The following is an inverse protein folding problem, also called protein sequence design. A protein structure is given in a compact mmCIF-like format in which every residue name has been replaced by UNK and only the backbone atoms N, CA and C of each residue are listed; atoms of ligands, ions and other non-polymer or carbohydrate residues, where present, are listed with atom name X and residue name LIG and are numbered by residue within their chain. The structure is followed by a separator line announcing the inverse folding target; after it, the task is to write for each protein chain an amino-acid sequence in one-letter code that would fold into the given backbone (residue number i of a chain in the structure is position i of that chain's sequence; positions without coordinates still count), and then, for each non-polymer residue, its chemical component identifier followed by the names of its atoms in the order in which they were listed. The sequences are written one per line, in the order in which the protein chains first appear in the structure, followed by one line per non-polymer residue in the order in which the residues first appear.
data_IF_622021177500
#
_entry.id   IF_622021177500
#
_cell.length_a   1.000
_cell.length_b   1.000
_cell.length_c   1.000
_cell.angle_alpha   90.00
_cell.angle_beta   90.00
_cell.angle_gamma   90.00
#
_symmetry.space_group_name_H-M   'P 1'
#
loop_
_entity.id
_entity.type
_entity.pdbx_description
1 polymer ?
#
# COMPACT_ATOMS: atom_id res chain seq x y z
N UNK A 1 34.86 8.77 -46.81
CA UNK A 1 33.47 8.72 -46.12
C UNK A 1 33.47 9.95 -45.02
N UNK A 2 32.73 11.28 -45.29
CA UNK A 2 33.13 12.62 -44.41
C UNK A 2 33.07 12.06 -42.72
N UNK A 3 34.25 12.51 -42.27
CA UNK A 3 34.51 12.02 -40.59
C UNK A 3 33.57 12.77 -39.96
N UNK A 4 32.97 13.94 -40.01
CA UNK A 4 31.86 14.18 -39.77
C UNK A 4 30.53 13.20 -39.30
N UNK A 5 30.53 12.83 -40.10
CA UNK A 5 29.46 12.08 -40.89
C UNK A 5 29.33 10.78 -39.72
N UNK A 6 30.34 9.93 -40.20
CA UNK A 6 31.31 8.75 -38.91
C UNK A 6 31.01 8.70 -37.66
N UNK A 7 31.26 10.61 -36.98
CA UNK A 7 30.63 10.81 -35.55
C UNK A 7 29.38 11.05 -35.67
N UNK A 8 28.58 11.67 -36.56
CA UNK A 8 27.38 11.50 -35.88
C UNK A 8 26.43 10.35 -35.79
N UNK A 9 26.97 9.38 -36.75
CA UNK A 9 26.39 7.98 -36.84
C UNK A 9 26.92 7.56 -35.47
N UNK A 10 28.04 7.36 -34.94
CA UNK A 10 28.42 7.05 -34.14
C UNK A 10 27.90 7.35 -32.60
N UNK A 11 27.52 8.47 -32.63
CA UNK A 11 26.88 9.39 -31.57
C UNK A 11 25.28 8.70 -31.32
N UNK A 12 24.31 8.71 -32.69
CA UNK A 12 23.32 8.18 -32.49
C UNK A 12 23.51 6.65 -32.11
N UNK A 13 24.13 5.77 -32.61
CA UNK A 13 24.19 4.52 -32.19
C UNK A 13 24.42 4.48 -30.67
N UNK A 14 25.31 5.58 -30.21
CA UNK A 14 25.70 4.76 -28.57
C UNK A 14 24.43 5.53 -27.66
N UNK A 15 23.68 6.68 -28.09
CA UNK A 15 22.72 7.03 -27.37
C UNK A 15 21.45 5.67 -27.69
N UNK A 16 21.23 5.46 -28.68
CA UNK A 16 20.00 4.50 -29.04
C UNK A 16 20.75 3.35 -28.37
N UNK A 17 22.05 2.48 -27.89
CA UNK A 17 21.87 1.24 -27.64
C UNK A 17 21.97 1.71 -26.08
N UNK A 18 22.31 2.74 -25.74
CA UNK A 18 21.96 3.23 -23.91
C UNK A 18 20.88 3.49 -24.03
N UNK A 19 19.56 3.94 -24.51
CA UNK A 19 18.61 4.08 -24.73
C UNK A 19 17.64 3.07 -24.30
N UNK A 20 18.22 1.66 -25.16
CA UNK A 20 17.63 0.59 -25.19
C UNK A 20 18.08 0.05 -23.98
N UNK A 21 19.00 0.14 -23.72
CA UNK A 21 19.96 -0.49 -22.85
C UNK A 21 19.39 -0.17 -21.40
N UNK A 22 18.75 1.17 -20.95
CA UNK A 22 18.23 1.91 -20.11
C UNK A 22 16.54 1.22 -20.25
N UNK A 23 16.01 1.23 -21.02
CA UNK A 23 14.62 0.44 -21.36
C UNK A 23 14.51 -1.12 -20.75
N UNK A 24 15.25 -2.18 -21.46
CA UNK A 24 15.43 -2.97 -21.00
C UNK A 24 15.19 -3.96 -19.52
N UNK A 25 16.58 -2.96 -19.20
CA UNK A 25 16.88 -2.51 -17.72
C UNK A 25 15.45 -2.68 -17.37
N UNK A 26 15.01 -1.26 -17.29
CA UNK A 26 13.37 -1.21 -16.35
C UNK A 26 12.40 -2.47 -16.85
N UNK A 27 12.09 -3.38 -18.00
CA UNK A 27 11.76 -4.04 -17.94
C UNK A 27 12.26 -5.29 -17.41
N UNK A 28 13.07 -5.57 -16.98
CA UNK A 28 14.00 -6.48 -16.05
C UNK A 28 13.53 -6.42 -14.64
N UNK A 29 13.70 -4.77 -14.38
CA UNK A 29 13.28 -4.53 -12.50
C UNK A 29 11.85 -4.49 -12.64
N UNK A 30 11.02 -4.10 -13.63
CA UNK A 30 9.73 -4.52 -13.05
C UNK A 30 9.47 -5.64 -13.35
N UNK A 31 9.91 -7.04 -14.12
CA UNK A 31 9.59 -7.90 -13.92
C UNK A 31 10.19 -9.23 -12.81
N UNK A 32 11.07 -8.74 -12.91
CA UNK A 32 12.18 -10.04 -11.23
C UNK A 32 12.02 -9.11 -9.85
N UNK A 33 11.46 -7.49 -9.94
CA UNK A 33 11.27 -6.93 -8.95
C UNK A 33 12.82 -6.77 -7.92
N UNK A 34 13.83 -6.36 -8.40
CA UNK A 34 15.11 -6.21 -8.38
C UNK A 34 15.45 -4.71 -8.18
N UNK A 35 15.98 -4.51 -7.51
CA UNK A 35 16.71 -3.09 -6.79
C UNK A 35 16.91 -2.20 -8.33
N UNK A 36 16.42 -0.82 -8.42
CA UNK A 36 15.55 0.09 -7.40
C UNK A 36 13.92 -0.02 -7.28
N UNK A 37 13.01 -1.45 -8.15
CA UNK A 37 11.71 -1.73 -7.42
C UNK A 37 10.97 -1.22 -7.26
N UNK A 38 11.04 -1.32 -5.39
CA UNK A 38 10.67 -0.86 -4.73
C UNK A 38 10.93 0.22 -4.27
N UNK A 39 11.77 1.14 -4.68
CA UNK A 39 11.56 2.53 -4.44
C UNK A 39 10.99 3.23 -5.73
N UNK A 40 10.91 3.13 -6.67
CA UNK A 40 9.93 3.61 -8.05
C UNK A 40 8.59 2.96 -7.57
N UNK A 41 8.15 1.58 -7.08
CA UNK A 41 6.58 1.45 -6.69
C UNK A 41 6.33 2.49 -5.66
N UNK A 42 7.46 3.01 -4.29
CA UNK A 42 6.71 3.79 -3.40
C UNK A 42 6.22 5.02 -4.63
N UNK A 43 7.18 5.33 -4.93
CA UNK A 43 7.03 6.99 -5.89
C UNK A 43 5.72 6.97 -6.43
N UNK A 44 5.99 5.72 -7.19
CA UNK A 44 4.15 5.67 -8.21
C UNK A 44 2.99 5.54 -7.19
N UNK A 45 3.29 4.96 -5.86
CA UNK A 45 1.94 5.16 -5.32
C UNK A 45 1.80 6.22 -4.57
N UNK A 46 2.83 6.92 -4.26
CA UNK A 46 2.55 8.45 -3.61
C UNK A 46 2.08 9.81 -4.62
N UNK A 47 2.60 9.31 -5.91
CA UNK A 47 2.40 10.10 -6.65
C UNK A 47 1.08 9.75 -7.49
N UNK A 48 -0.08 8.74 -7.24
CA UNK A 48 -0.90 8.27 -7.19
C UNK A 48 -1.71 8.35 -6.54
N UNK A 49 -1.39 8.41 -5.17
CA UNK A 49 -2.20 9.12 -3.88
C UNK A 49 -2.49 10.69 -3.62
N UNK A 50 -1.38 10.94 -3.87
CA UNK A 50 -1.08 12.69 -4.17
C UNK A 50 -2.64 13.11 -5.42
N UNK A 51 -2.29 12.25 -6.57
CA UNK A 51 -3.37 12.58 -7.60
C UNK A 51 -4.50 12.50 -7.33
N UNK A 52 -5.07 11.36 -6.63
CA UNK A 52 -6.63 11.23 -6.23
C UNK A 52 -6.69 11.76 -5.01
N UNK A 53 -6.14 12.04 -4.16
CA UNK A 53 -6.73 12.48 -3.02
C UNK A 53 -6.23 13.78 -2.11
N UNK A 54 -5.41 14.37 -3.26
CA UNK A 54 -4.74 15.41 -2.23
C UNK A 54 -3.25 15.55 -1.51
N UNK A 55 -3.39 14.03 -1.25
CA UNK A 55 -2.37 13.69 0.01
C UNK A 55 -1.08 12.83 -0.28
N UNK A 56 -0.19 12.34 0.10
CA UNK A 56 0.38 11.51 0.48
C UNK A 56 0.30 10.73 1.55
N UNK A 57 -0.25 9.41 0.73
CA UNK A 57 -0.30 8.24 2.02
C UNK A 57 0.01 7.53 1.54
N UNK A 58 0.37 6.47 2.48
CA UNK A 58 1.54 4.60 2.83
C UNK A 58 1.40 4.20 1.74
N UNK A 59 1.59 3.25 1.31
CA UNK A 59 1.42 2.12 0.30
C UNK A 59 0.30 1.46 0.81
N UNK A 60 -0.61 0.77 -0.05
CA UNK A 60 -1.78 0.06 0.45
C UNK A 60 -3.18 0.93 1.01
N UNK A 61 -2.76 2.01 1.32
CA UNK A 61 -3.46 3.05 2.41
C UNK A 61 -5.04 2.80 1.37
N UNK A 62 -4.91 3.48 0.37
CA UNK A 62 -6.11 3.83 -0.51
C UNK A 62 -5.93 2.82 -1.98
N UNK A 63 -6.61 1.86 -0.99
CA UNK A 63 -7.76 0.77 -2.33
C UNK A 63 -8.74 1.50 -3.00
N UNK A 64 -9.09 1.85 -4.26
CA UNK A 64 -10.30 2.06 -4.62
C UNK A 64 -11.73 1.63 -4.46
N UNK A 65 -12.30 1.64 -3.68
CA UNK A 65 -13.43 0.63 -3.63
C UNK A 65 -14.37 0.33 -4.38
N UNK A 66 -15.24 -0.75 -4.95
CA UNK A 66 -15.66 -1.13 -5.80
C UNK A 66 -16.57 -0.42 -5.69
N UNK A 67 -17.77 0.47 -7.73
CA UNK A 67 -18.47 0.88 -7.54
C UNK A 67 -19.81 0.25 -6.68
N UNK A 68 -19.78 -0.63 -6.50
CA UNK A 68 -21.01 -1.42 -5.67
C UNK A 68 -20.79 -1.57 -4.13
N UNK A 69 -19.69 -1.37 -3.96
CA UNK A 69 -19.17 -1.39 -2.43
C UNK A 69 -19.49 0.17 -1.11
N UNK A 70 -20.03 -0.24 -0.47
CA UNK A 70 -20.69 0.95 0.47
C UNK A 70 -18.98 2.08 0.95
N UNK A 71 -19.50 2.96 0.95
CA UNK A 71 -18.85 4.56 1.58
C UNK A 71 -18.34 4.39 2.98
N UNK A 72 -19.74 3.75 3.48
CA UNK A 72 -19.57 3.80 4.72
C UNK A 72 -18.36 3.01 5.54
N UNK A 73 -17.58 3.68 6.40
CA UNK A 73 -16.58 2.56 7.40
C UNK A 73 -17.18 1.36 7.21
N UNK A 74 -18.40 1.25 7.89
CA UNK A 74 -18.49 -0.50 8.29
C UNK A 74 -20.45 -0.57 7.64
N UNK A 75 -20.36 -0.62 6.77
CA UNK A 75 -21.77 -1.62 6.11
C UNK A 75 -22.14 -3.03 6.28
N UNK A 76 -23.26 -2.92 7.63
CA UNK A 76 -23.48 -4.20 7.41
C UNK A 76 -24.54 -4.87 6.29
N UNK A 77 -24.03 -6.16 5.72
CA UNK A 77 -25.05 -6.61 4.62
C UNK A 77 -25.52 -7.48 5.22
N UNK A 78 -25.86 -8.26 6.82
CA UNK A 78 -26.76 -9.50 6.98
C UNK A 78 -26.64 -8.50 8.42
N UNK A 79 -27.79 -8.77 8.59
CA UNK A 79 -28.26 -8.78 10.31
C UNK A 79 -27.35 -10.15 10.70
N UNK A 80 -26.72 -9.72 11.69
CA UNK A 80 -25.93 -10.81 12.55
C UNK A 80 -27.03 -10.75 13.32
N UNK A 81 -27.31 -12.41 13.29
CA UNK A 81 -28.52 -12.39 14.63
C UNK A 81 -28.09 -12.90 15.72
N UNK A 82 -26.77 -13.48 15.97
CA UNK A 82 -25.84 -13.66 17.15
C UNK A 82 -25.47 -12.33 17.78
N UNK A 83 -25.95 -12.44 18.78
CA UNK A 83 -25.33 -11.06 20.29
C UNK A 83 -23.87 -11.09 20.16
N UNK A 84 -22.98 -9.83 20.40
CA UNK A 84 -21.81 -10.12 20.28
C UNK A 84 -21.22 -8.80 20.26
N UNK A 85 -19.39 -8.81 19.84
CA UNK A 85 -18.83 -7.78 19.37
C UNK A 85 -18.39 -8.17 18.03
N UNK A 86 -17.95 -7.29 17.17
CA UNK A 86 -17.31 -7.31 15.82
C UNK A 86 -16.16 -6.73 16.37
N UNK A 87 -14.61 -7.10 15.99
CA UNK A 87 -13.44 -6.52 15.98
C UNK A 87 -13.38 -5.94 14.39
N UNK A 88 -12.77 -4.93 14.50
CA UNK A 88 -12.78 -4.74 12.49
C UNK A 88 -11.38 -3.78 12.51
N UNK A 89 -10.61 -3.94 11.76
CA UNK A 89 -9.15 -3.62 11.44
C UNK A 89 -9.18 -2.81 10.44
N UNK A 90 -8.32 -1.60 10.56
CA UNK A 90 -8.05 -0.54 9.72
C UNK A 90 -7.77 0.77 9.84
N UNK A 91 -7.39 1.65 8.66
CA UNK A 91 -6.66 2.85 9.23
C UNK A 91 -7.44 3.65 9.93
N UNK A 92 -7.35 4.52 11.06
CA UNK A 92 -7.57 5.99 11.35
C UNK A 92 -6.90 6.91 10.97
N UNK A 93 -7.46 7.56 10.06
CA UNK A 93 -7.33 8.96 9.40
C UNK A 93 -6.79 9.87 10.67
N UNK A 94 -7.95 10.34 11.58
CA UNK A 94 -7.56 10.98 12.30
C UNK A 94 -6.48 11.08 13.43
N UNK A 95 -6.51 9.89 14.08
CA UNK A 95 -5.18 9.43 14.48
C UNK A 95 -3.35 9.05 13.72
N UNK A 96 -3.81 8.79 12.84
CA UNK A 96 -2.52 8.63 11.22
C UNK A 96 -1.87 7.46 11.47
N UNK A 97 -2.88 5.94 12.10
CA UNK A 97 -2.21 4.60 12.55
C UNK A 97 -3.39 3.45 11.99
N UNK A 98 -2.57 2.05 12.07
CA UNK A 98 -3.77 0.86 11.98
C UNK A 98 -4.41 1.30 13.61
N UNK A 99 -5.42 0.86 13.42
CA UNK A 99 -6.54 0.43 14.68
C UNK A 99 -7.28 -0.86 14.25
N UNK A 100 -7.82 -1.20 15.81
CA UNK A 100 -9.01 -2.00 15.76
C UNK A 100 -10.31 -1.64 16.48
N UNK A 101 -11.11 -1.68 15.72
CA UNK A 101 -12.10 -0.95 16.77
C UNK A 101 -13.41 -2.05 16.85
N UNK A 102 -13.80 -1.98 18.20
CA UNK A 102 -14.68 -3.25 19.02
C UNK A 102 -16.12 -2.18 18.38
N UNK A 103 -16.95 -3.26 17.77
CA UNK A 103 -18.06 -2.07 17.52
C UNK A 103 -19.12 -3.54 17.97
N UNK A 104 -20.38 -3.12 18.49
CA UNK A 104 -21.61 -4.05 19.44
C UNK A 104 -22.64 -4.37 18.33
N UNK A 105 -23.56 -4.97 18.00
CA UNK A 105 -24.76 -5.72 17.47
C UNK A 105 -25.68 -4.43 16.71
N UNK A 106 -25.17 -3.04 17.26
CA UNK A 106 -26.12 -1.77 17.17
C UNK A 106 -24.88 -0.75 16.27
N UNK A 107 -24.04 -1.28 16.04
CA UNK A 107 -23.04 -0.46 15.04
C UNK A 107 -22.10 0.86 15.77
N UNK A 108 -22.36 0.68 17.68
CA UNK A 108 -21.82 1.36 18.59
C UNK A 108 -20.37 1.37 18.67
N UNK A 109 -19.45 1.87 18.43
CA UNK A 109 -18.26 2.00 18.93
C UNK A 109 -17.79 1.70 20.18
N UNK A 110 -16.94 0.73 20.77
CA UNK A 110 -17.24 0.67 22.56
C UNK A 110 -15.66 0.78 22.65
N UNK A 111 -14.83 0.27 21.59
CA UNK A 111 -13.21 0.51 21.96
C UNK A 111 -12.58 0.36 20.58
N UNK A 112 -11.32 1.27 20.28
CA UNK A 112 -10.41 1.17 19.81
C UNK A 112 -9.17 1.52 20.23
N UNK A 113 -8.28 -0.19 19.93
CA UNK A 113 -7.06 -0.13 20.09
C UNK A 113 -6.27 0.27 18.97
N UNK A 114 -4.89 1.10 19.20
CA UNK A 114 -4.06 1.38 18.46
C UNK A 114 -3.02 0.08 18.06
N UNK A 115 -2.36 -0.13 16.78
CA UNK A 115 -1.65 -1.06 16.62
C UNK A 115 -0.28 -0.33 16.66
N UNK A 116 0.48 -0.87 17.44
CA UNK A 116 2.37 -0.80 17.55
C UNK A 116 2.84 -1.50 16.97
N UNK A 117 3.31 -1.39 15.66
CA UNK A 117 3.93 -1.63 14.70
C UNK A 117 5.36 -2.08 15.39
N UNK A 118 5.62 -0.99 15.84
CA UNK A 118 7.18 -1.19 16.25
C UNK A 118 7.65 -2.29 17.84
N UNK A 119 6.32 -2.47 18.12
CA UNK A 119 6.74 -3.96 19.34
C UNK A 119 6.40 -4.89 18.77
N UNK A 120 5.42 -5.13 17.75
CA UNK A 120 5.22 -6.22 17.00
C UNK A 120 6.15 -6.69 16.11
N UNK A 121 6.60 -6.02 15.14
CA UNK A 121 7.66 -6.41 14.05
C UNK A 121 8.69 -5.19 14.20
N UNK A 122 10.01 -5.30 15.47
CA UNK A 122 10.42 -3.96 15.42
C UNK A 122 11.83 -4.18 14.09
N UNK A 123 11.77 -5.04 13.22
CA UNK A 123 12.81 -5.34 12.21
C UNK A 123 12.17 -4.82 11.13
N UNK A 124 10.94 -4.58 11.33
CA UNK A 124 10.04 -3.88 10.19
C UNK A 124 9.36 -4.96 9.05
N UNK A 125 7.91 -4.66 8.23
CA UNK A 125 7.83 -5.59 7.55
C UNK A 125 8.92 -6.61 6.65
N UNK A 126 9.11 -7.58 6.36
CA UNK A 126 10.23 -8.03 5.66
C UNK A 126 10.14 -7.51 3.95
N UNK A 127 8.96 -7.89 3.94
CA UNK A 127 8.58 -8.23 2.39
C UNK A 127 7.62 -6.87 1.57
N UNK A 128 7.37 -6.01 2.79
CA UNK A 128 6.46 -5.33 2.14
C UNK A 128 5.02 -5.09 1.83
N UNK A 129 4.49 -5.29 2.83
CA UNK A 129 3.05 -5.00 3.16
C UNK A 129 2.51 -6.30 4.17
N UNK A 130 2.86 -6.02 5.53
CA UNK A 130 2.12 -6.83 6.26
C UNK A 130 0.88 -6.26 7.33
N UNK A 131 -0.03 -6.00 6.06
CA UNK A 131 -1.29 -5.42 6.45
C UNK A 131 -1.60 -6.11 8.11
N UNK A 132 -2.26 -5.60 8.71
CA UNK A 132 -1.68 -6.61 10.03
C UNK A 132 -2.94 -8.01 10.23
N UNK A 133 -1.94 -8.84 10.06
CA UNK A 133 -2.56 -10.62 9.56
C UNK A 133 -3.23 -10.45 10.51
N UNK A 134 -4.54 -10.87 10.78
CA UNK A 134 -5.47 -12.01 12.09
C UNK A 134 -5.07 -11.95 13.12
N UNK A 135 -5.06 -10.79 13.65
CA UNK A 135 -4.95 -10.90 15.09
C UNK A 135 -6.06 -11.51 16.09
N UNK A 136 -5.30 -12.38 17.08
CA UNK A 136 -5.89 -13.14 18.19
C UNK A 136 -6.47 -12.27 19.29
N UNK A 137 -7.80 -11.90 19.55
CA UNK A 137 -8.50 -11.44 20.89
C UNK A 137 -8.00 -12.07 21.80
N UNK A 138 -7.32 -11.92 23.01
CA UNK A 138 -7.16 -12.81 23.71
C UNK A 138 -8.58 -12.34 25.13
N UNK A 139 -8.65 -13.39 26.03
CA UNK A 139 -9.79 -13.33 26.73
C UNK A 139 -9.61 -12.06 27.91
N UNK A 140 -8.86 -11.15 27.67
CA UNK A 140 -8.79 -9.76 28.33
C UNK A 140 -9.38 -8.97 27.62
N UNK A 141 -9.78 -8.79 26.26
CA UNK A 141 -9.99 -7.96 25.49
C UNK A 141 -8.56 -7.15 24.89
N UNK A 142 -7.58 -7.53 25.32
CA UNK A 142 -5.99 -7.26 24.19
C UNK A 142 -5.98 -7.76 22.98
N UNK A 143 -5.23 -7.49 21.79
CA UNK A 143 -4.91 -7.88 20.86
C UNK A 143 -3.43 -8.44 20.78
#
# INVERSE_FOLDING_TARGET
MDQKFARITFIISIIFLVGLGSFTYGLLVGAYNFWPFSFISSMKQAFISLYQTQTISPVNQVVPAPPYASRERVKRTQELNTPGFLAIMGYDHNKSQNVIWLIDEKGIEHHVWPINYDLIDPDGPSNGSDGPHGLQVLSDGSV
#
